data_IF_629311556104
#
_entry.id   IF_629311556104
#
_cell.length_a   1.000
_cell.length_b   1.000
_cell.length_c   1.000
_cell.angle_alpha   90.00
_cell.angle_beta   90.00
_cell.angle_gamma   90.00
#
_symmetry.space_group_name_H-M   'P 1'
#
loop_
_entity.id
_entity.type
_entity.pdbx_description
1 polymer ?
#
# COMPACT_ATOMS: atom_id res chain seq x y z
N UNK A 1 2.63 35.69 3.78
CA UNK A 1 1.67 35.29 5.20
C UNK A 1 2.09 35.01 6.23
N UNK A 2 1.98 35.55 7.62
CA UNK A 2 1.71 34.90 8.85
C UNK A 2 1.17 33.74 8.55
N UNK A 3 1.94 32.46 9.20
CA UNK A 3 1.10 31.34 9.46
C UNK A 3 -0.06 31.92 10.99
N UNK A 4 -1.04 31.72 10.47
CA UNK A 4 -1.89 31.56 11.68
C UNK A 4 -2.02 30.21 12.49
N UNK A 5 -2.85 30.71 13.79
CA UNK A 5 -2.41 29.52 14.67
C UNK A 5 -4.14 28.44 14.59
N UNK A 6 -3.40 27.22 14.76
CA UNK A 6 -3.93 25.69 14.39
C UNK A 6 -3.14 24.59 14.61
N UNK A 7 -3.37 23.61 14.24
CA UNK A 7 -3.16 21.80 14.91
C UNK A 7 -2.11 21.56 13.25
N UNK A 8 -1.43 20.84 14.14
CA UNK A 8 -0.06 20.05 12.83
C UNK A 8 -0.28 18.57 13.50
N UNK A 9 -0.59 17.78 12.35
CA UNK A 9 -0.75 16.08 12.92
C UNK A 9 0.61 15.50 12.48
N UNK A 10 1.29 14.58 12.47
CA UNK A 10 2.19 13.56 12.37
C UNK A 10 1.92 11.91 12.96
N UNK A 11 1.84 11.36 11.78
CA UNK A 11 1.51 9.80 11.66
C UNK A 11 2.57 9.20 11.32
N UNK A 12 3.35 8.07 11.64
CA UNK A 12 3.99 7.21 11.42
C UNK A 12 3.57 5.96 11.34
N UNK A 13 3.51 5.03 10.26
CA UNK A 13 2.85 4.22 9.63
C UNK A 13 4.06 2.65 10.22
N UNK A 14 3.20 1.91 11.22
CA UNK A 14 3.63 0.64 11.64
C UNK A 14 2.76 -0.50 11.27
N UNK A 15 3.10 -1.33 11.66
CA UNK A 15 2.69 -2.58 12.12
C UNK A 15 1.47 -2.43 13.43
N UNK A 16 0.58 -4.20 13.31
CA UNK A 16 -0.17 -3.99 14.32
C UNK A 16 0.97 -3.19 15.89
N UNK A 17 -0.10 -2.54 16.91
CA UNK A 17 -0.06 -1.22 17.96
C UNK A 17 1.24 -0.56 17.65
N UNK A 18 2.14 -0.19 16.37
CA UNK A 18 2.97 0.56 16.25
C UNK A 18 2.44 1.66 15.37
N UNK A 19 1.43 1.73 15.07
CA UNK A 19 1.22 3.13 13.80
C UNK A 19 1.36 4.30 14.97
N UNK A 20 2.00 5.11 15.02
CA UNK A 20 2.33 6.41 15.90
C UNK A 20 1.41 7.57 14.92
N UNK A 21 1.40 8.23 15.94
CA UNK A 21 0.70 9.48 15.92
C UNK A 21 0.49 10.68 16.95
N UNK A 22 0.59 11.89 16.26
CA UNK A 22 0.67 13.38 17.42
C UNK A 22 -0.08 14.29 16.84
N UNK A 23 -0.29 15.25 17.70
CA UNK A 23 -0.58 16.54 17.37
C UNK A 23 -0.11 17.68 17.87
N UNK A 24 0.38 18.67 17.40
CA UNK A 24 0.68 19.84 18.02
C UNK A 24 0.52 21.10 17.47
N UNK A 25 0.07 22.17 18.53
CA UNK A 25 -0.34 23.18 18.44
C UNK A 25 0.59 24.08 17.38
N UNK A 26 0.29 24.74 16.32
CA UNK A 26 0.84 25.92 15.99
C UNK A 26 0.58 27.34 16.21
N UNK A 27 1.28 28.26 17.13
CA UNK A 27 1.00 29.51 17.28
C UNK A 27 1.80 30.55 16.67
N UNK A 28 1.40 31.47 15.60
CA UNK A 28 2.64 32.79 15.61
C UNK A 28 3.69 32.40 14.49
N UNK A 29 3.63 30.72 13.84
CA UNK A 29 4.51 30.21 13.00
C UNK A 29 5.63 29.46 14.14
N UNK A 30 5.17 29.19 15.64
CA UNK A 30 6.08 28.02 15.95
C UNK A 30 5.01 27.12 16.89
N UNK A 31 5.80 26.12 16.43
CA UNK A 31 5.52 24.54 17.50
C UNK A 31 5.85 24.43 18.32
N UNK A 32 4.38 24.38 19.15
CA UNK A 32 4.54 23.77 20.91
C UNK A 32 4.87 22.51 20.85
N UNK A 33 5.21 22.06 21.94
CA UNK A 33 4.99 20.36 22.11
C UNK A 33 4.01 19.79 21.74
N UNK A 34 4.07 18.58 21.61
CA UNK A 34 2.65 17.96 21.63
C UNK A 34 1.99 17.69 22.12
N UNK A 35 0.40 17.93 21.72
CA UNK A 35 -0.64 18.05 22.62
C UNK A 35 -1.36 16.79 23.04
N UNK A 36 -0.68 15.83 22.27
CA UNK A 36 -1.29 14.50 22.53
C UNK A 36 -0.04 13.62 21.34
N UNK A 37 -0.50 12.47 21.81
CA UNK A 37 0.43 11.25 20.87
C UNK A 37 -0.35 9.88 21.26
N UNK A 38 -0.20 8.84 20.60
CA UNK A 38 -0.75 7.60 20.34
C UNK A 38 -0.06 6.92 19.61
N UNK A 39 -0.36 5.34 20.05
CA UNK A 39 -0.46 4.21 19.13
C UNK A 39 -1.55 3.64 18.55
N UNK A 40 -1.42 3.23 17.51
CA UNK A 40 -3.12 2.25 16.77
C UNK A 40 -2.42 1.01 16.00
N UNK A 41 -2.96 0.26 15.78
CA UNK A 41 -2.88 -1.17 15.47
C UNK A 41 -2.54 -0.76 13.24
N UNK A 42 -3.19 -0.01 13.15
CA UNK A 42 -3.57 0.23 11.47
C UNK A 42 -3.84 1.91 11.39
N UNK A 43 -3.82 2.59 9.82
CA UNK A 43 -3.55 4.03 9.65
C UNK A 43 -5.29 4.37 9.83
N UNK A 44 -6.65 3.72 9.94
CA UNK A 44 -7.94 4.01 10.17
C UNK A 44 -7.98 4.35 11.54
N UNK A 45 -7.53 3.28 12.59
CA UNK A 45 -7.60 3.54 14.41
C UNK A 45 -6.45 4.60 14.38
N UNK A 46 -5.73 4.94 13.95
CA UNK A 46 -4.63 6.19 13.85
C UNK A 46 -5.49 7.71 13.62
N UNK A 47 -6.19 7.23 12.91
CA UNK A 47 -7.02 8.38 12.09
C UNK A 47 -8.28 9.05 12.82
N UNK A 48 -8.73 7.85 13.93
CA UNK A 48 -9.93 7.95 14.54
C UNK A 48 -9.21 8.47 15.84
N UNK A 49 -8.31 8.31 16.24
CA UNK A 49 -8.29 8.17 17.43
C UNK A 49 -7.19 9.53 17.62
N UNK A 50 -6.59 10.03 16.53
CA UNK A 50 -6.41 11.86 16.12
C UNK A 50 -7.72 12.70 15.94
N UNK A 51 -8.60 11.69 15.62
CA UNK A 51 -9.86 12.63 15.03
C UNK A 51 -10.50 12.73 16.40
N UNK A 52 -10.73 12.24 17.39
CA UNK A 52 -11.68 12.57 18.88
C UNK A 52 -11.01 13.96 19.86
N UNK A 53 -9.87 13.76 19.34
CA UNK A 53 -8.59 14.94 19.43
C UNK A 53 -9.16 16.55 18.88
N UNK A 54 -9.01 16.43 17.98
CA UNK A 54 -9.08 16.99 16.24
C UNK A 54 -10.34 17.72 17.21
N UNK A 55 -11.73 17.44 17.07
CA UNK A 55 -12.78 17.74 16.99
C UNK A 55 -13.32 18.26 18.15
N UNK A 56 -12.39 17.98 19.71
CA UNK A 56 -12.50 18.88 21.05
C UNK A 56 -11.96 20.20 20.58
N UNK A 57 -10.29 20.49 19.71
CA UNK A 57 -9.58 21.46 19.91
C UNK A 57 -10.53 22.39 19.04
N UNK A 58 -10.75 21.76 17.65
CA UNK A 58 -11.72 22.71 16.39
C UNK A 58 -13.05 23.13 16.91
N UNK A 59 -13.51 23.13 18.34
CA UNK A 59 -14.75 23.74 18.44
C UNK A 59 -14.26 25.22 19.34
N UNK A 60 -13.27 25.94 19.20
CA UNK A 60 -12.55 26.61 19.81
C UNK A 60 -12.69 27.32 18.75
N UNK A 61 -13.61 28.53 18.66
CA UNK A 61 -13.30 29.58 17.45
C UNK A 61 -12.25 30.11 16.72
N UNK A 62 -11.60 29.80 16.11
CA UNK A 62 -10.41 29.67 15.52
C UNK A 62 -9.43 28.72 15.26
N UNK A 63 -9.60 27.65 16.00
CA UNK A 63 -8.43 26.43 15.57
C UNK A 63 -8.54 25.76 14.35
N UNK A 64 -7.66 25.55 13.54
CA UNK A 64 -8.06 24.76 11.86
C UNK A 64 -6.79 23.50 12.07
N UNK A 65 -6.91 22.94 11.56
CA UNK A 65 -6.16 21.54 10.66
C UNK A 65 -5.19 22.23 10.00
N UNK A 66 -4.01 22.59 9.94
CA UNK A 66 -2.98 23.35 9.20
C UNK A 66 -2.31 22.29 8.17
N UNK A 67 -1.45 21.07 8.36
CA UNK A 67 -1.10 20.76 8.06
C UNK A 67 -1.15 19.29 8.48
N UNK A 68 -0.38 17.90 7.53
CA UNK A 68 0.11 16.72 8.43
C UNK A 68 1.44 16.30 7.84
N UNK A 69 2.02 15.55 8.39
CA UNK A 69 2.95 14.92 7.78
C UNK A 69 2.76 13.69 7.83
N UNK A 70 2.94 12.48 7.08
CA UNK A 70 3.40 11.29 7.19
C UNK A 70 4.42 10.37 7.04
N UNK A 71 4.53 9.30 7.95
CA UNK A 71 6.65 9.02 7.43
C UNK A 71 6.24 7.60 6.36
N UNK A 72 5.44 8.29 5.19
CA UNK A 72 5.68 7.34 4.36
C UNK A 72 5.66 7.89 2.29
N UNK A 73 6.16 7.00 1.87
CA UNK A 73 6.14 7.55 0.48
C UNK A 73 4.26 8.01 -0.21
N UNK A 74 4.04 9.03 -0.41
CA UNK A 74 3.18 9.43 -1.34
C UNK A 74 2.90 9.73 -2.16
N UNK A 75 3.79 9.69 -3.14
CA UNK A 75 4.05 9.89 -4.37
C UNK A 75 4.96 8.87 -4.96
N UNK A 76 4.64 8.11 -6.37
CA UNK A 76 5.22 7.69 -7.11
C UNK A 76 5.65 7.89 -8.51
N UNK A 77 7.31 7.24 -8.77
CA UNK A 77 7.48 8.02 -10.61
C UNK A 77 7.16 6.60 -11.24
N UNK A 78 6.81 6.82 -12.84
CA UNK A 78 6.86 5.54 -13.60
C UNK A 78 8.42 4.79 -13.30
N UNK A 79 8.96 5.19 -13.24
CA UNK A 79 10.20 4.36 -13.36
C UNK A 79 10.70 4.12 -11.73
N UNK A 80 10.23 3.91 -10.99
CA UNK A 80 10.68 2.98 -9.69
C UNK A 80 11.68 3.96 -8.78
N UNK A 81 12.17 5.16 -9.27
CA UNK A 81 12.77 5.49 -8.40
C UNK A 81 12.73 7.14 -8.71
N UNK A 82 13.07 7.75 -7.22
CA UNK A 82 12.38 8.86 -7.02
C UNK A 82 13.90 9.90 -7.01
N UNK A 83 13.43 11.03 -7.67
CA UNK A 83 14.96 12.14 -7.57
C UNK A 83 14.82 12.46 -6.31
N UNK A 84 13.76 12.69 -5.25
CA UNK A 84 13.86 13.58 -3.92
C UNK A 84 14.38 12.34 -3.03
N UNK A 85 14.35 11.03 -3.08
CA UNK A 85 14.89 10.18 -2.40
C UNK A 85 16.44 9.70 -2.50
N UNK A 86 16.41 10.37 -3.82
CA UNK A 86 18.43 10.39 -4.27
C UNK A 86 19.28 11.68 -3.41
N UNK A 87 18.09 12.90 -3.34
CA UNK A 87 18.48 14.00 -3.21
C UNK A 87 18.72 13.91 -1.30
N UNK A 88 17.69 13.61 -0.83
CA UNK A 88 17.66 13.35 0.94
C UNK A 88 18.90 12.17 0.87
N UNK A 89 19.63 11.58 0.67
CA UNK A 89 20.04 9.71 0.88
C UNK A 89 21.70 10.82 0.39
N UNK A 90 21.88 11.72 -0.44
CA UNK A 90 23.34 12.13 -0.58
C UNK A 90 23.75 13.70 0.57
N UNK A 91 22.53 14.27 0.81
CA UNK A 91 21.84 15.11 2.03
C UNK A 91 22.75 14.15 3.14
N UNK A 92 22.04 13.17 3.45
CA UNK A 92 22.32 12.07 4.55
C UNK A 92 24.05 11.21 4.34
N UNK A 93 24.72 11.09 3.13
CA UNK A 93 26.06 10.71 3.19
C UNK A 93 26.64 12.08 3.56
N UNK A 94 26.19 13.35 2.81
CA UNK A 94 27.06 14.15 3.20
C UNK A 94 27.56 14.53 4.64
N UNK A 95 26.60 14.08 5.47
CA UNK A 95 26.45 14.55 7.23
C UNK A 95 27.02 12.80 7.64
N UNK A 96 27.92 12.09 7.24
CA UNK A 96 28.76 10.78 7.45
C UNK A 96 27.64 10.26 7.88
N UNK A 97 25.93 9.92 7.78
CA UNK A 97 24.91 8.94 8.26
C UNK A 97 25.27 7.47 7.98
N UNK A 98 25.16 6.84 9.01
CA UNK A 98 25.78 5.43 8.84
C UNK A 98 25.17 4.23 7.48
N UNK A 99 23.82 4.89 7.55
CA UNK A 99 23.02 3.68 6.40
C UNK A 99 21.92 4.56 5.78
N UNK A 100 22.46 5.69 5.08
CA UNK A 100 21.43 6.34 4.05
C UNK A 100 20.66 5.82 3.55
N UNK A 101 20.34 4.39 3.01
CA UNK A 101 19.75 3.61 2.28
C UNK A 101 18.73 2.32 2.98
N UNK A 102 19.74 2.73 4.48
CA UNK A 102 18.47 1.93 5.36
C UNK A 102 17.10 2.91 6.06
N UNK A 103 17.50 4.10 5.89
CA UNK A 103 16.70 5.35 6.40
C UNK A 103 15.77 5.72 5.40
N UNK A 104 16.17 5.84 3.85
CA UNK A 104 15.49 6.27 2.86
C UNK A 104 15.01 4.88 2.06
N UNK A 105 14.38 4.60 2.27
CA UNK A 105 13.67 3.14 1.52
C UNK A 105 13.27 3.61 0.37
N UNK A 106 14.32 2.42 -1.03
CA UNK A 106 14.06 2.64 -2.50
C UNK A 106 12.63 1.84 -2.65
N UNK A 107 11.70 2.38 -3.30
CA UNK A 107 10.69 2.06 -4.18
C UNK A 107 11.01 0.75 -4.96
N UNK A 108 11.99 0.61 -5.78
CA UNK A 108 12.04 -0.34 -6.22
C UNK A 108 13.27 -1.34 -5.25
N UNK A 109 12.67 -1.93 -4.55
CA UNK A 109 13.47 -3.06 -3.48
C UNK A 109 12.06 -4.24 -3.16
N UNK A 110 12.33 -5.26 -2.81
CA UNK A 110 11.72 -6.44 -2.45
C UNK A 110 10.31 -5.91 -2.10
N UNK A 111 10.07 -4.84 -1.12
CA UNK A 111 9.12 -4.28 -0.53
C UNK A 111 8.38 -2.98 -0.82
N UNK A 112 9.05 -2.51 -1.58
CA UNK A 112 8.44 -1.55 -2.60
C UNK A 112 7.81 -1.94 -3.89
N UNK A 113 8.27 -3.32 -4.20
CA UNK A 113 7.98 -4.02 -5.80
C UNK A 113 6.85 -4.41 -5.36
N UNK A 114 6.26 -5.07 -4.15
CA UNK A 114 5.08 -5.69 -4.18
C UNK A 114 3.96 -4.33 -3.60
N UNK A 115 4.25 -3.85 -2.76
CA UNK A 115 3.76 -2.56 -2.23
C UNK A 115 3.44 -1.36 -2.76
N UNK A 116 3.93 -1.01 -4.21
CA UNK A 116 4.04 -0.06 -4.73
C UNK A 116 3.79 -0.25 -6.77
N UNK A 117 4.73 -0.81 -6.66
CA UNK A 117 5.61 -1.38 -8.18
C UNK A 117 3.96 -2.51 -9.10
N UNK A 118 3.48 -3.06 -7.99
CA UNK A 118 2.44 -3.91 -8.41
C UNK A 118 1.18 -2.68 -8.97
N UNK A 119 0.80 -1.92 -8.10
CA UNK A 119 -0.24 -0.33 -7.64
C UNK A 119 0.39 0.06 -9.55
N UNK A 120 0.97 0.46 -9.45
CA UNK A 120 1.77 1.68 -10.86
C UNK A 120 1.57 0.55 -12.10
N UNK A 121 2.08 -0.46 -11.67
CA UNK A 121 1.84 -1.52 -12.97
C UNK A 121 0.10 -1.37 -13.38
N UNK A 122 -0.76 -2.00 -12.33
CA UNK A 122 -1.97 -1.71 -12.35
C UNK A 122 -3.16 -0.59 -13.47
N UNK A 123 -2.27 0.63 -12.43
CA UNK A 123 -2.54 1.90 -13.02
C UNK A 123 -1.93 1.92 -14.33
N UNK A 124 -1.19 1.64 -14.23
CA UNK A 124 -0.88 1.83 -16.15
C UNK A 124 -1.49 1.06 -17.49
N UNK A 125 -1.39 -0.46 -16.62
CA UNK A 125 -2.84 -1.02 -17.75
C UNK A 125 -4.00 -0.84 -17.59
N UNK A 126 -4.19 0.04 -16.90
CA UNK A 126 -5.48 0.42 -16.73
C UNK A 126 -5.62 1.64 -17.48
N UNK A 127 -4.99 2.55 -17.90
CA UNK A 127 -4.82 4.18 -18.51
C UNK A 127 -4.67 3.42 -19.77
N UNK A 128 -3.90 2.79 -19.92
CA UNK A 128 -3.47 1.94 -21.35
C UNK A 128 -4.55 1.14 -22.21
N UNK A 129 -5.03 0.40 -21.53
CA UNK A 129 -6.27 -0.73 -21.67
C UNK A 129 -7.51 -0.85 -21.29
N UNK A 130 -7.81 0.00 -20.69
CA UNK A 130 -9.28 0.10 -19.67
C UNK A 130 -9.79 -1.93 -19.26
N UNK A 131 -8.03 -2.40 -19.07
CA UNK A 131 -8.89 -3.97 -18.87
C UNK A 131 -9.35 -3.90 -17.24
N UNK A 132 -10.06 -5.27 -16.94
CA UNK A 132 -9.97 -5.73 -15.44
C UNK A 132 -8.88 -6.07 -14.73
N UNK A 133 -8.64 -5.47 -13.51
CA UNK A 133 -7.70 -6.21 -12.70
C UNK A 133 -7.53 -7.21 -11.68
N UNK A 134 -6.96 -7.97 -11.53
CA UNK A 134 -7.23 -9.15 -10.48
C UNK A 134 -5.77 -9.47 -9.51
N UNK A 135 -5.87 -8.94 -8.53
CA UNK A 135 -5.01 -9.45 -7.24
C UNK A 135 -4.76 -11.06 -7.12
N UNK A 136 -3.57 -11.51 -7.05
CA UNK A 136 -2.96 -12.98 -7.58
C UNK A 136 -1.80 -13.30 -5.79
N UNK A 137 -2.22 -14.36 -5.59
CA UNK A 137 -0.73 -14.90 -4.74
C UNK A 137 -0.73 -16.12 -5.24
N UNK A 138 0.61 -16.22 -6.20
CA UNK A 138 0.61 -17.04 -6.81
C UNK A 138 0.71 -18.32 -6.55
N UNK A 139 2.23 -18.33 -5.50
CA UNK A 139 2.66 -19.49 -4.90
C UNK A 139 1.76 -20.13 -3.82
N UNK A 140 0.49 -19.02 -3.23
CA UNK A 140 -0.73 -19.79 -2.47
C UNK A 140 -1.73 -20.38 -3.93
N UNK A 141 -1.92 -20.28 -4.66
CA UNK A 141 -2.40 -20.29 -6.02
C UNK A 141 -1.97 -21.82 -6.43
N UNK A 142 -0.69 -22.06 -6.74
CA UNK A 142 0.01 -23.07 -6.88
C UNK A 142 0.03 -24.22 -6.21
N UNK A 143 0.01 -24.07 -4.80
CA UNK A 143 -0.14 -24.61 -3.62
C UNK A 143 -1.56 -25.37 -3.47
N UNK A 144 -3.31 -23.97 -3.74
CA UNK A 144 -4.35 -24.87 -3.80
C UNK A 144 -4.54 -26.28 -4.88
N UNK A 145 -3.93 -25.66 -6.27
CA UNK A 145 -4.20 -26.33 -6.95
C UNK A 145 -3.45 -27.93 -7.49
N UNK A 146 -2.81 -27.28 -6.39
CA UNK A 146 -2.03 -28.99 -6.32
C UNK A 146 -2.86 -29.80 -5.22
N UNK A 147 -3.07 -29.06 -4.46
CA UNK A 147 -4.05 -29.97 -3.25
C UNK A 147 -5.28 -30.83 -4.20
N UNK A 148 -6.07 -29.84 -5.22
CA UNK A 148 -6.95 -30.82 -5.87
C UNK A 148 -6.45 -31.41 -7.40
N UNK A 149 -5.62 -33.11 -6.31
CA UNK A 149 -4.61 -33.77 -7.57
C UNK A 149 -5.59 -34.23 -8.72
N UNK A 150 -5.45 -34.22 -9.79
CA UNK A 150 -6.14 -34.63 -10.80
C UNK A 150 -6.97 -34.15 -11.77
N UNK A 151 -7.20 -32.46 -11.16
CA UNK A 151 -8.27 -31.79 -11.65
C UNK A 151 -7.67 -31.60 -12.85
N UNK A 152 -8.19 -31.06 -14.02
CA UNK A 152 -7.92 -30.61 -15.26
C UNK A 152 -7.18 -28.96 -15.25
N UNK A 153 -7.46 -28.43 -14.02
CA UNK A 153 -6.71 -27.14 -13.44
C UNK A 153 -5.24 -27.33 -12.93
N UNK A 154 -5.15 -28.24 -12.36
CA UNK A 154 -3.56 -29.06 -12.00
C UNK A 154 -3.09 -29.12 -13.01
N UNK A 155 -3.17 -30.16 -13.49
CA UNK A 155 -2.81 -30.54 -15.12
C UNK A 155 -2.35 -29.30 -15.81
N UNK A 156 -3.21 -28.22 -16.37
CA UNK A 156 -3.29 -26.88 -16.89
C UNK A 156 -1.85 -26.09 -16.50
N UNK A 157 -2.05 -25.80 -15.23
CA UNK A 157 -0.63 -24.96 -14.35
C UNK A 157 -0.05 -25.96 -14.28
N UNK A 158 0.03 -27.08 -14.22
CA UNK A 158 1.86 -27.93 -14.40
C UNK A 158 2.07 -27.29 -15.81
N UNK A 159 1.71 -28.13 -16.51
CA UNK A 159 1.36 -27.71 -18.09
C UNK A 159 2.64 -26.49 -18.99
N UNK A 160 1.05 -25.28 -17.75
CA UNK A 160 2.05 -23.92 -18.00
C UNK A 160 3.70 -23.68 -17.20
N UNK A 161 3.59 -24.14 -16.28
CA UNK A 161 4.70 -23.67 -15.58
C UNK A 161 5.80 -24.23 -15.68
N UNK A 162 6.54 -25.73 -16.29
CA UNK A 162 7.21 -27.08 -16.06
C UNK A 162 8.65 -26.54 -16.68
N UNK A 163 8.68 -25.52 -17.63
CA UNK A 163 10.05 -24.69 -17.79
C UNK A 163 9.97 -23.31 -17.36
N UNK A 164 9.43 -22.98 -16.36
CA UNK A 164 9.95 -21.53 -15.91
C UNK A 164 10.44 -21.43 -14.85
N UNK A 165 11.45 -20.26 -14.76
CA UNK A 165 11.96 -19.83 -13.76
C UNK A 165 10.89 -19.36 -12.39
N UNK A 166 10.82 -18.68 -11.33
CA UNK A 166 10.43 -18.56 -10.23
C UNK A 166 9.38 -17.37 -10.57
N UNK A 167 10.16 -16.24 -11.05
CA UNK A 167 9.68 -15.03 -11.58
C UNK A 167 8.67 -15.15 -12.46
N UNK A 168 9.07 -16.18 -13.69
CA UNK A 168 8.26 -16.38 -14.61
C UNK A 168 6.94 -17.12 -14.58
N UNK A 169 7.05 -18.26 -13.31
CA UNK A 169 5.75 -19.11 -13.44
C UNK A 169 5.25 -18.40 -12.63
N UNK A 170 5.90 -17.54 -11.19
CA UNK A 170 4.45 -16.54 -10.65
C UNK A 170 3.56 -15.27 -11.68
N UNK A 171 4.25 -14.95 -12.72
CA UNK A 171 3.83 -14.35 -13.21
C UNK A 171 2.44 -15.04 -14.52
N UNK A 172 2.91 -16.16 -15.17
CA UNK A 172 2.37 -17.12 -15.58
C UNK A 172 1.09 -17.31 -14.72
N UNK A 173 1.46 -17.99 -13.66
CA UNK A 173 0.04 -18.17 -12.72
C UNK A 173 -0.82 -16.95 -12.34
N UNK A 174 -0.15 -15.46 -12.13
CA UNK A 174 -0.64 -14.49 -12.18
C UNK A 174 -1.83 -14.50 -13.92
N UNK A 175 -1.01 -14.77 -14.89
CA UNK A 175 -2.03 -14.46 -15.66
C UNK A 175 -3.36 -15.52 -16.03
N UNK A 176 -3.25 -16.77 -15.33
CA UNK A 176 -4.00 -18.04 -14.88
C UNK A 176 -5.14 -17.33 -14.01
N UNK A 177 -4.85 -16.54 -13.21
CA UNK A 177 -6.11 -16.00 -12.58
C UNK A 177 -6.43 -14.71 -13.20
N UNK A 178 -5.82 -13.93 -14.14
CA UNK A 178 -6.59 -13.18 -14.95
C UNK A 178 -7.58 -13.62 -15.43
N UNK A 179 -7.10 -15.17 -15.94
CA UNK A 179 -8.42 -15.86 -17.03
C UNK A 179 -9.45 -16.53 -16.39
N UNK A 180 -9.16 -16.73 -14.98
CA UNK A 180 -9.81 -17.03 -14.17
C UNK A 180 -11.28 -15.98 -14.08
N UNK A 181 -10.97 -15.05 -13.81
CA UNK A 181 -11.69 -14.01 -13.63
C UNK A 181 -12.58 -13.38 -15.09
N UNK A 182 -12.60 -13.73 -16.16
CA UNK A 182 -12.94 -13.66 -17.58
C UNK A 182 -13.87 -15.02 -17.80
N UNK A 183 -13.30 -16.46 -17.39
CA UNK A 183 -13.99 -17.37 -17.30
C UNK A 183 -13.59 -18.57 -15.86
N UNK A 184 -14.47 -17.91 -14.94
CA UNK A 184 -14.77 -18.72 -13.75
C UNK A 184 -14.51 -20.13 -13.87
N UNK A 185 -13.44 -20.93 -13.65
CA UNK A 185 -13.65 -22.49 -12.99
C UNK A 185 -14.22 -22.72 -12.13
N UNK A 186 -14.66 -24.44 -12.26
CA UNK A 186 -15.59 -24.78 -10.94
C UNK A 186 -14.87 -24.44 -9.54
N UNK A 187 -15.61 -24.26 -8.58
CA UNK A 187 -15.05 -23.88 -7.20
C UNK A 187 -14.27 -22.92 -7.00
N UNK A 188 -13.71 -22.24 -8.01
CA UNK A 188 -13.04 -21.14 -7.94
C UNK A 188 -14.34 -19.69 -7.51
N UNK A 189 -13.81 -18.62 -6.59
CA UNK A 189 -14.09 -17.64 -5.66
C UNK A 189 -13.85 -16.25 -6.27
N UNK A 190 -14.06 -15.33 -6.42
CA UNK A 190 -13.78 -13.92 -6.35
C UNK A 190 -14.18 -13.57 -5.05
N UNK A 191 -13.12 -13.29 -3.83
CA UNK A 191 -12.81 -12.91 -2.78
C UNK A 191 -13.00 -11.59 -2.46
N UNK A 192 -12.63 -10.50 -3.49
CA UNK A 192 -12.78 -9.28 -3.36
C UNK A 192 -14.26 -8.83 -2.73
N UNK A 193 -15.13 -9.38 -2.98
CA UNK A 193 -16.44 -8.83 -2.26
C UNK A 193 -16.89 -9.48 -0.97
N UNK A 194 -15.97 -9.86 -0.06
CA UNK A 194 -15.81 -10.46 0.85
C UNK A 194 -15.17 -9.48 2.08
N UNK A 195 -14.57 -8.31 1.39
CA UNK A 195 -14.17 -7.43 2.12
C UNK A 195 -14.67 -6.07 2.38
N UNK A 196 -15.03 -6.01 3.36
CA UNK A 196 -15.74 -4.94 4.05
C UNK A 196 -15.11 -3.24 3.32
N UNK A 197 -15.84 -2.26 3.03
CA UNK A 197 -15.40 -1.04 2.08
C UNK A 197 -13.90 -0.94 1.30
N UNK A 198 -13.42 -2.12 0.81
CA UNK A 198 -11.98 -2.03 0.26
C UNK A 198 -11.65 -0.47 -0.59
N UNK A 199 -10.53 -0.62 -0.12
CA UNK A 199 -9.65 1.15 -0.83
C UNK A 199 -8.74 0.83 -1.57
N UNK A 200 -9.09 1.48 -2.83
CA UNK A 200 -8.38 0.74 -4.42
C UNK A 200 -7.96 2.02 -4.86
N UNK A 201 -6.93 2.86 -5.86
CA UNK A 201 -6.50 3.49 -6.32
C UNK A 201 -7.03 3.47 -7.54
N UNK A 202 -8.11 2.86 -8.29
CA UNK A 202 -8.42 2.57 -9.44
C UNK A 202 -9.80 3.08 -9.35
N UNK A 203 -10.68 3.23 -10.51
CA UNK A 203 -12.00 3.55 -11.11
C UNK A 203 -12.59 2.56 -11.39
N UNK A 204 -12.01 1.15 -11.41
CA UNK A 204 -12.69 0.00 -11.90
C UNK A 204 -12.25 -1.11 -10.45
N UNK A 205 -13.38 -1.79 -10.14
CA UNK A 205 -13.21 -3.04 -9.14
C UNK A 205 -11.70 -3.91 -9.43
N UNK A 206 -10.80 -3.88 -8.60
CA UNK A 206 -10.22 -4.99 -8.47
C UNK A 206 -10.55 -6.27 -8.54
N UNK A 207 -10.17 -7.49 -8.80
CA UNK A 207 -11.02 -9.07 -8.31
C UNK A 207 -9.94 -9.57 -7.65
N UNK A 208 -10.20 -10.52 -7.21
CA UNK A 208 -9.25 -11.93 -6.09
C UNK A 208 -9.58 -13.30 -6.50
N UNK A 209 -9.55 -13.88 -7.91
CA UNK A 209 -9.93 -15.24 -7.72
C UNK A 209 -8.80 -16.57 -7.09
N UNK A 210 -9.81 -17.23 -6.74
CA UNK A 210 -8.94 -18.38 -6.19
C UNK A 210 -10.09 -19.65 -5.88
N UNK A 211 -9.03 -21.20 -5.57
CA UNK A 211 -9.76 -21.98 -5.56
C UNK A 211 -9.92 -22.76 -3.93
N UNK A 212 -10.96 -21.77 -3.49
CA UNK A 212 -11.32 -21.93 -2.20
C UNK A 212 -12.91 -21.96 -2.22
N UNK A 213 -13.34 -23.37 -1.81
CA UNK A 213 -14.90 -23.75 -1.56
C UNK A 213 -14.94 -23.06 -0.47
#
# INVERSE_FOLDING_TARGET
>A
MALGSGLVLGFDPGGEDRFGWSICRVDQGSIEAPLTTGLASDAWGAFRSAQGVIDGELRDAGSQVLAAGIDAPLYWTRNGSRRTDQCVRNALKEHDYPTPAGTVQQINSLRGACLVQGVLLAKHLHDAYELPITETHPKALLYLLRREADSAMTLLSERLIAELNDHQRDATLSALAAWAMLAPPPGWRDLYPSEPAPLHPFNTPVAYWMPIT
#
